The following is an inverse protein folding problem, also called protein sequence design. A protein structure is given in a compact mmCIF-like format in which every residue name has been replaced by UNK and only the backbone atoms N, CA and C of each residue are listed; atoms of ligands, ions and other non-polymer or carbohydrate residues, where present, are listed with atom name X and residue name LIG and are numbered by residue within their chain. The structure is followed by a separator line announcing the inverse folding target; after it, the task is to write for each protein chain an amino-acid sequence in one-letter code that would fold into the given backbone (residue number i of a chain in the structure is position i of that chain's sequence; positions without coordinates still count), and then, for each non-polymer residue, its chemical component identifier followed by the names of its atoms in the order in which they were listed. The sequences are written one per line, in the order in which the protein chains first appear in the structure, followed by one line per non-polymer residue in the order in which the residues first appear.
data_IF_245069284248
#
_entry.id   IF_245069284248
#
_cell.length_a   1.000
_cell.length_b   1.000
_cell.length_c   1.000
_cell.angle_alpha   90.00
_cell.angle_beta   90.00
_cell.angle_gamma   90.00
#
_symmetry.space_group_name_H-M   'P 1'
#
loop_
_entity.id
_entity.type
_entity.pdbx_description
1 polymer ?
#
# COMPACT_ATOMS: atom_id res chain seq x y z
N UNK A 1 16.58 9.44 11.43
CA UNK A 1 16.09 8.93 10.17
C UNK A 1 14.75 9.47 9.54
N UNK A 2 14.95 9.55 8.50
CA UNK A 2 14.14 10.60 7.42
C UNK A 2 13.70 9.36 6.41
N UNK A 3 12.48 9.15 5.61
CA UNK A 3 12.42 8.60 4.52
C UNK A 3 13.21 8.80 3.11
N UNK A 4 14.07 10.44 3.19
CA UNK A 4 15.11 10.14 2.52
C UNK A 4 16.03 9.35 2.77
N UNK A 5 17.09 9.21 4.28
CA UNK A 5 17.65 8.48 4.51
C UNK A 5 17.07 7.30 3.53
N UNK A 6 16.46 6.63 4.21
CA UNK A 6 16.36 5.19 3.50
C UNK A 6 15.99 5.03 1.70
N UNK A 7 15.72 6.35 1.38
CA UNK A 7 15.65 6.56 -0.19
C UNK A 7 17.52 6.57 -0.98
N UNK A 8 17.26 7.21 -0.34
CA UNK A 8 19.18 7.47 -0.25
C UNK A 8 20.10 5.81 -0.14
N UNK A 9 20.01 5.02 1.00
CA UNK A 9 20.93 4.22 1.22
C UNK A 9 19.90 3.25 -0.15
N UNK A 10 19.04 3.36 -0.24
CA UNK A 10 18.57 2.47 -1.16
C UNK A 10 19.24 2.11 -2.35
N UNK A 11 19.15 3.95 -3.16
CA UNK A 11 20.00 3.78 -4.32
C UNK A 11 21.34 3.53 -4.18
N UNK A 12 22.13 3.86 -3.46
CA UNK A 12 23.68 3.03 -2.83
C UNK A 12 23.88 1.66 -3.12
N UNK A 13 22.72 1.02 -2.19
CA UNK A 13 22.95 -0.27 -2.43
C UNK A 13 22.22 -1.12 -3.86
N UNK A 14 21.15 -0.63 -4.41
CA UNK A 14 20.75 -0.83 -5.16
C UNK A 14 22.23 -0.43 -6.37
N UNK A 15 22.54 0.79 -6.85
CA UNK A 15 23.90 0.86 -7.56
C UNK A 15 25.08 -0.51 -6.93
N UNK A 16 25.23 -0.09 -5.89
CA UNK A 16 26.22 -1.63 -5.64
C UNK A 16 25.97 -3.14 -6.03
N UNK A 17 24.23 -3.31 -6.65
CA UNK A 17 23.46 -4.40 -6.56
C UNK A 17 23.54 -5.43 -5.57
N UNK A 18 23.29 -5.04 -4.19
CA UNK A 18 23.06 -5.58 -2.70
C UNK A 18 22.02 -5.01 -2.94
N UNK A 19 20.90 -4.85 -3.31
CA UNK A 19 18.84 -4.91 -3.28
C UNK A 19 18.35 -4.82 -4.69
N UNK A 20 17.73 -5.50 -4.97
CA UNK A 20 16.45 -5.54 -6.11
C UNK A 20 15.73 -4.62 -5.86
N UNK A 21 15.02 -4.48 -5.03
CA UNK A 21 13.63 -3.64 -5.06
C UNK A 21 13.72 -2.57 -3.44
N UNK A 22 12.97 -1.56 -3.80
CA UNK A 22 12.83 -0.68 -2.49
C UNK A 22 10.76 -0.75 -2.15
N UNK A 23 10.57 -0.98 -1.46
CA UNK A 23 9.42 -0.90 -0.59
C UNK A 23 9.57 -0.24 0.92
N UNK A 24 8.36 0.66 1.59
CA UNK A 24 8.68 1.22 2.54
C UNK A 24 6.71 1.33 2.91
N UNK A 25 6.89 1.12 4.52
CA UNK A 25 5.32 1.83 5.02
C UNK A 25 5.78 1.97 6.50
N UNK A 26 4.79 3.19 6.80
CA UNK A 26 4.38 3.84 7.71
C UNK A 26 4.52 2.67 9.04
N UNK A 27 5.33 2.67 10.46
CA UNK A 27 5.14 2.32 11.42
C UNK A 27 3.96 1.92 11.65
N UNK A 28 3.26 0.92 12.00
CA UNK A 28 2.47 0.22 12.58
C UNK A 28 1.98 0.59 14.44
N UNK A 29 1.82 1.76 15.01
CA UNK A 29 2.08 1.63 16.28
C UNK A 29 0.03 2.00 16.53
N UNK A 30 0.19 1.91 18.19
CA UNK A 30 -1.53 2.26 18.73
C UNK A 30 -1.18 3.85 19.12
N UNK A 31 -0.18 4.75 19.47
CA UNK A 31 -0.05 5.73 19.02
C UNK A 31 -0.50 6.39 18.37
N UNK A 32 -1.27 7.75 17.71
CA UNK A 32 -0.81 8.69 17.04
C UNK A 32 0.40 9.10 16.92
N UNK A 33 1.33 10.00 15.40
CA UNK A 33 1.98 10.76 15.82
C UNK A 33 1.83 12.30 16.05
N UNK A 34 2.13 12.81 17.46
CA UNK A 34 2.55 13.74 17.92
C UNK A 34 2.58 14.83 17.02
N UNK A 35 3.06 14.93 16.39
CA UNK A 35 3.75 16.50 15.61
C UNK A 35 3.22 16.04 14.34
N UNK A 36 1.98 15.80 13.66
CA UNK A 36 1.97 15.14 12.27
C UNK A 36 2.37 16.68 11.39
N UNK A 37 2.33 17.51 12.03
CA UNK A 37 2.33 18.56 11.00
C UNK A 37 4.00 18.74 10.96
N UNK A 38 4.79 18.37 11.51
CA UNK A 38 6.05 18.43 11.20
C UNK A 38 6.68 17.59 10.19
N UNK A 39 5.84 16.02 10.98
CA UNK A 39 6.21 14.98 10.34
C UNK A 39 5.79 15.02 8.52
N UNK A 40 4.81 15.54 8.42
CA UNK A 40 3.63 15.30 7.13
C UNK A 40 4.64 16.60 6.31
N UNK A 41 5.47 17.67 6.46
CA UNK A 41 6.01 18.25 5.70
C UNK A 41 7.09 17.69 5.01
N UNK A 42 7.68 17.27 6.61
CA UNK A 42 9.23 16.64 6.01
C UNK A 42 9.13 15.31 4.97
N UNK A 43 8.12 14.46 5.22
CA UNK A 43 7.13 13.45 4.82
C UNK A 43 7.25 14.06 2.75
N UNK A 44 6.54 14.85 2.99
CA UNK A 44 6.10 15.58 1.47
C UNK A 44 7.91 15.99 0.82
N UNK A 45 8.73 16.64 1.52
CA UNK A 45 9.72 16.92 0.84
C UNK A 45 10.46 15.53 0.42
N UNK A 46 10.78 14.20 1.31
CA UNK A 46 11.78 13.23 0.92
C UNK A 46 10.68 12.31 0.21
N UNK A 47 9.37 12.63 -0.08
CA UNK A 47 8.54 11.99 -1.15
C UNK A 47 9.09 13.11 -2.81
N UNK A 48 8.90 14.07 -2.78
CA UNK A 48 9.79 15.01 -3.79
C UNK A 48 11.26 14.13 -4.58
N UNK A 49 12.08 13.96 -3.74
CA UNK A 49 13.35 13.43 -3.41
C UNK A 49 12.79 12.56 -3.98
N UNK A 50 12.01 11.40 -3.79
CA UNK A 50 12.16 10.14 -4.49
C UNK A 50 11.93 10.24 -5.61
N UNK A 51 11.03 11.40 -6.05
CA UNK A 51 10.01 11.31 -7.37
C UNK A 51 11.35 11.97 -8.06
N UNK A 52 12.12 12.78 -7.70
CA UNK A 52 12.95 13.92 -8.38
C UNK A 52 14.20 12.45 -9.42
N UNK A 53 14.28 11.61 -8.21
CA UNK A 53 15.46 10.60 -8.33
C UNK A 53 15.02 9.28 -9.15
N UNK A 54 13.57 9.49 -8.90
CA UNK A 54 13.07 8.41 -10.16
C UNK A 54 12.57 8.69 -11.75
N UNK A 55 12.60 10.09 -11.82
CA UNK A 55 12.18 10.84 -13.17
C UNK A 55 13.56 11.03 -13.78
N UNK A 56 14.70 11.49 -12.84
CA UNK A 56 16.08 11.49 -12.87
C UNK A 56 17.00 9.65 -13.93
N UNK A 57 16.59 8.75 -13.29
CA UNK A 57 16.39 7.53 -14.06
C UNK A 57 16.08 7.18 -15.14
N UNK A 58 14.60 7.62 -15.16
CA UNK A 58 13.67 7.34 -16.04
C UNK A 58 13.96 8.18 -17.47
N UNK A 59 15.05 9.26 -17.31
CA UNK A 59 15.34 9.77 -18.35
C UNK A 59 16.66 9.46 -18.74
N UNK A 60 17.55 8.57 -18.10
CA UNK A 60 18.67 7.53 -18.57
C UNK A 60 17.81 6.27 -19.11
N UNK A 61 16.39 6.11 -19.10
CA UNK A 61 16.28 4.84 -19.66
C UNK A 61 16.51 3.82 -18.66
N UNK A 62 16.40 4.05 -17.35
CA UNK A 62 16.17 3.66 -15.96
C UNK A 62 15.12 3.25 -15.18
N UNK A 63 14.92 2.22 -14.49
CA UNK A 63 13.20 2.16 -14.11
C UNK A 63 13.80 1.40 -12.79
N UNK A 64 13.61 2.76 -11.48
CA UNK A 64 13.96 2.28 -10.20
C UNK A 64 12.81 1.49 -10.00
N UNK A 65 13.06 0.58 -9.32
CA UNK A 65 12.40 -0.80 -8.51
C UNK A 65 11.41 -0.22 -7.03
N UNK A 66 10.95 0.76 -7.23
CA UNK A 66 10.31 1.59 -6.08
C UNK A 66 8.51 0.84 -5.97
N UNK A 67 8.29 0.15 -5.53
CA UNK A 67 7.27 -0.95 -5.79
C UNK A 67 5.72 -0.15 -5.35
N UNK A 68 5.87 0.45 -4.40
CA UNK A 68 4.95 1.60 -4.26
C UNK A 68 4.40 2.64 -5.37
N UNK A 69 5.41 3.65 -5.97
CA UNK A 69 5.51 4.31 -6.48
C UNK A 69 5.11 4.03 -7.74
N UNK A 70 5.86 2.32 -8.23
CA UNK A 70 5.50 1.99 -9.79
C UNK A 70 4.56 1.57 -9.69
N UNK A 71 3.50 1.00 -8.77
CA UNK A 71 2.18 0.69 -9.06
C UNK A 71 1.15 2.02 -9.02
N UNK A 72 1.32 2.87 -8.26
CA UNK A 72 0.75 4.27 -8.08
C UNK A 72 0.53 5.28 -9.50
N UNK A 73 1.95 4.91 -10.20
CA UNK A 73 2.16 5.74 -11.32
C UNK A 73 1.26 5.00 -12.18
N UNK A 74 1.57 3.52 -12.20
CA UNK A 74 0.52 2.97 -13.53
C UNK A 74 -0.85 2.41 -13.40
N UNK A 75 -1.08 3.09 -11.88
CA UNK A 75 -2.48 2.92 -12.43
C UNK A 75 -2.46 4.32 -12.12
N UNK A 76 -2.38 5.24 -12.46
CA UNK A 76 -2.58 6.77 -12.44
C UNK A 76 -2.73 6.84 -13.93
N UNK A 77 -1.77 6.00 -14.84
CA UNK A 77 -1.71 6.30 -16.35
C UNK A 77 -2.44 5.42 -16.47
N UNK A 78 -3.13 4.18 -16.35
CA UNK A 78 -3.94 3.36 -17.00
C UNK A 78 -5.88 3.61 -16.44
N UNK A 79 -5.83 4.89 -15.45
CA UNK A 79 -7.38 4.86 -14.52
C UNK A 79 -7.50 3.45 -13.93
N UNK A 80 -6.58 2.91 -13.09
CA UNK A 80 -7.04 1.50 -12.70
C UNK A 80 -7.31 1.89 -11.42
N UNK A 81 -8.43 0.79 -10.81
CA UNK A 81 -8.41 1.53 -9.15
C UNK A 81 -8.15 -0.22 -8.67
N UNK A 82 -7.72 -0.12 -7.88
CA UNK A 82 -7.83 -1.31 -6.62
C UNK A 82 -9.10 -1.61 -6.12
N UNK A 83 -10.18 -1.08 -6.22
CA UNK A 83 -11.58 -1.54 -5.72
C UNK A 83 -11.78 -2.87 -4.44
N UNK A 84 -10.40 -2.71 -3.37
CA UNK A 84 -10.49 -3.51 -2.21
C UNK A 84 -9.08 -3.30 -1.45
N UNK A 85 -9.24 -3.71 -0.12
CA UNK A 85 -8.01 -3.32 0.24
C UNK A 85 -6.79 -4.08 -0.21
N UNK A 86 -5.40 -3.84 -0.10
CA UNK A 86 -4.07 -4.01 -0.58
C UNK A 86 -4.02 -5.75 -0.18
N UNK A 87 -4.17 -6.07 0.81
CA UNK A 87 -4.18 -7.68 1.38
C UNK A 87 -5.63 -8.28 0.21
N UNK A 88 -6.92 -7.73 0.43
CA UNK A 88 -7.61 -8.08 -0.21
C UNK A 88 -8.94 -9.03 0.68
N UNK A 89 -8.82 -8.76 2.06
CA UNK A 89 -9.66 -9.25 2.93
C UNK A 89 -10.92 -9.62 2.34
N UNK A 90 -11.85 -8.22 2.58
CA UNK A 90 -13.52 -8.49 2.18
C UNK A 90 -13.39 -9.37 1.19
N UNK A 91 -12.32 -9.92 0.62
CA UNK A 91 -12.46 -10.86 -0.71
C UNK A 91 -12.03 -12.78 -0.51
N UNK A 92 -11.39 -12.55 0.97
CA UNK A 92 -11.19 -13.60 1.02
C UNK A 92 -9.61 -14.08 0.16
N UNK A 93 -8.84 -13.04 -0.46
CA UNK A 93 -7.83 -13.50 -1.19
C UNK A 93 -6.81 -13.88 -0.53
N UNK A 94 -6.58 -13.55 0.80
CA UNK A 94 -5.56 -14.29 2.18
C UNK A 94 -6.26 -14.83 2.84
N UNK A 95 -5.76 -15.30 3.93
CA UNK A 95 -5.87 -15.99 4.85
C UNK A 95 -5.01 -16.87 5.82
N UNK A 96 -5.06 -16.76 6.90
CA UNK A 96 -3.71 -17.05 8.26
C UNK A 96 -4.29 -18.43 8.67
N UNK A 97 -3.33 -19.10 9.45
CA UNK A 97 -3.62 -20.60 9.62
C UNK A 97 -3.04 -20.19 11.56
N UNK A 98 -4.06 -20.49 12.13
CA UNK A 98 -3.17 -20.13 14.02
C UNK A 98 -4.09 -21.14 14.58
N UNK A 99 -3.27 -22.69 15.34
CA UNK A 99 -3.58 -23.44 16.28
C UNK A 99 -5.07 -23.87 15.57
N UNK A 100 -5.12 -24.39 14.44
CA UNK A 100 -6.18 -25.17 13.74
C UNK A 100 -7.15 -24.51 12.93
N UNK A 101 -6.88 -22.92 13.38
CA UNK A 101 -8.40 -22.07 12.57
C UNK A 101 -7.60 -21.37 11.51
N UNK A 102 -8.70 -21.43 10.66
CA UNK A 102 -8.30 -20.57 9.41
C UNK A 102 -8.91 -18.84 9.28
N UNK A 103 -8.29 -18.06 9.47
CA UNK A 103 -8.22 -16.59 9.67
C UNK A 103 -8.61 -16.00 9.03
N UNK A 104 -9.21 -14.78 8.06
CA UNK A 104 -8.93 -13.71 7.24
C UNK A 104 -7.75 -13.14 6.81
N UNK A 105 -7.44 -12.70 8.73
CA UNK A 105 -6.35 -11.90 9.50
C UNK A 105 -5.69 -12.50 10.53
N UNK A 106 -4.98 -13.23 10.79
CA UNK A 106 -4.23 -13.06 12.41
C UNK A 106 -4.67 -11.94 12.87
N UNK A 107 -4.51 -10.76 12.89
CA UNK A 107 -4.52 -9.62 13.80
C UNK A 107 -6.22 -9.25 13.99
N UNK A 108 -6.77 -9.26 13.43
CA UNK A 108 -8.48 -9.01 13.70
C UNK A 108 -8.92 -10.09 14.85
N UNK A 109 -8.10 -10.65 15.21
CA UNK A 109 -8.57 -11.61 16.56
C UNK A 109 -9.32 -12.99 15.77
N UNK A 110 -10.05 -13.61 16.55
CA UNK A 110 -10.83 -14.94 17.04
C UNK A 110 -12.39 -14.45 16.42
N UNK A 111 -12.63 -13.09 16.43
CA UNK A 111 -14.32 -12.55 15.88
C UNK A 111 -14.46 -13.36 14.87
N UNK A 112 -13.17 -13.87 14.09
CA UNK A 112 -13.76 -13.97 12.27
C UNK A 112 -12.97 -15.43 11.99
N UNK A 113 -13.01 -16.64 12.34
CA UNK A 113 -13.01 -17.76 12.00
C UNK A 113 -13.86 -17.97 10.82
N UNK A 114 -12.80 -18.40 9.75
CA UNK A 114 -13.29 -19.28 8.66
C UNK A 114 -13.56 -20.34 8.80
N UNK A 115 -12.81 -21.12 9.31
CA UNK A 115 -12.95 -22.28 9.72
C UNK A 115 -11.81 -22.79 11.38
N UNK A 116 -12.47 -23.95 11.51
CA UNK A 116 -11.63 -24.45 12.84
C UNK A 116 -11.70 -25.56 12.93
N UNK A 117 -10.22 -26.20 12.87
CA UNK A 117 -9.87 -27.61 12.98
C UNK A 117 -9.57 -28.34 14.50
N UNK A 118 -9.65 -27.69 15.44
CA UNK A 118 -8.81 -27.59 17.00
C UNK A 118 -9.23 -28.99 17.45
N UNK A 119 -10.61 -29.53 17.12
CA UNK A 119 -10.82 -30.78 17.71
C UNK A 119 -11.46 -31.90 16.81
N UNK A 120 -10.62 -31.73 15.38
CA UNK A 120 -10.44 -33.07 14.52
C UNK A 120 -11.37 -32.88 13.59
N UNK A 121 -12.63 -32.19 13.72
CA UNK A 121 -13.85 -32.27 13.40
C UNK A 121 -13.81 -30.67 12.42
N UNK A 122 -13.94 -31.07 11.08
CA UNK A 122 -13.87 -29.41 10.73
C UNK A 122 -15.23 -28.36 10.39
N UNK A 123 -15.34 -27.42 11.73
CA UNK A 123 -16.58 -26.77 11.48
C UNK A 123 -16.51 -25.22 10.36
N UNK A 124 -17.27 -25.03 9.97
CA UNK A 124 -17.15 -23.94 9.23
C UNK A 124 -17.86 -22.75 9.05
N UNK A 125 -17.65 -21.71 9.25
CA UNK A 125 -18.90 -20.27 9.35
C UNK A 125 -19.13 -20.09 8.04
N UNK A 126 -20.53 -20.26 8.01
CA UNK A 126 -21.87 -20.23 7.03
C UNK A 126 -21.51 -19.07 6.08
N UNK A 127 -21.45 -19.60 4.94
CA UNK A 127 -21.35 -18.29 4.00
C UNK A 127 -21.76 -17.52 4.28
N UNK A 128 -23.71 -17.15 4.01
CA UNK A 128 -24.02 -15.56 4.03
C UNK A 128 -23.38 -14.59 5.46
N UNK A 129 -23.36 -15.33 6.61
CA UNK A 129 -23.13 -14.79 8.20
C UNK A 129 -21.21 -14.46 7.77
N UNK A 130 -20.52 -15.47 7.42
CA UNK A 130 -18.99 -14.74 6.61
C UNK A 130 -19.03 -13.44 5.48
N UNK A 131 -19.98 -13.92 5.15
CA UNK A 131 -20.36 -12.39 3.96
C UNK A 131 -20.43 -11.39 4.98
N UNK A 132 -21.47 -11.28 5.82
CA UNK A 132 -21.74 -10.23 6.45
C UNK A 132 -20.66 -9.89 7.29
N UNK A 133 -19.88 -10.70 8.09
CA UNK A 133 -18.33 -10.40 8.85
C UNK A 133 -17.78 -9.49 7.57
N UNK A 134 -17.37 -10.80 6.98
CA UNK A 134 -16.38 -9.87 5.89
C UNK A 134 -16.93 -8.25 5.32
N UNK A 135 -18.17 -7.76 5.39
CA UNK A 135 -18.11 -6.49 4.57
C UNK A 135 -18.40 -5.60 6.09
N UNK A 136 -18.52 -6.05 6.54
CA UNK A 136 -18.65 -5.58 7.69
C UNK A 136 -16.96 -4.81 8.07
N UNK A 137 -15.75 -5.53 8.49
CA UNK A 137 -14.55 -5.37 8.27
C UNK A 137 -14.33 -4.62 7.41
N UNK A 138 -14.84 -3.81 6.35
CA UNK A 138 -14.43 -3.00 5.73
C UNK A 138 -15.30 -1.53 5.66
N UNK A 139 -16.14 -1.47 6.40
CA UNK A 139 -17.57 -0.71 7.05
C UNK A 139 -16.50 0.73 7.30
N UNK A 140 -15.57 0.50 8.08
CA UNK A 140 -14.80 2.08 8.32
C UNK A 140 -14.16 2.96 6.80
N UNK A 141 -14.20 2.08 6.36
CA UNK A 141 -14.31 3.35 4.62
C UNK A 141 -15.40 4.23 4.83
N UNK A 142 -16.50 4.13 4.90
CA UNK A 142 -17.33 4.93 5.01
C UNK A 142 -17.15 6.53 5.78
N UNK A 143 -16.73 6.08 6.85
CA UNK A 143 -16.25 6.97 8.74
C UNK A 143 -14.82 7.20 7.96
N UNK A 144 -13.95 6.94 7.35
CA UNK A 144 -13.02 7.72 6.48
C UNK A 144 -12.94 8.59 5.08
N UNK A 145 -14.07 8.16 4.87
CA UNK A 145 -14.71 9.10 3.71
C UNK A 145 -14.41 8.33 1.97
N UNK A 146 -13.76 7.21 2.53
CA UNK A 146 -12.80 6.75 1.29
C UNK A 146 -13.52 7.50 0.02
N UNK A 147 -15.10 7.36 -0.57
CA UNK A 147 -15.75 6.97 -1.67
C UNK A 147 -15.85 8.32 -2.55
N UNK A 148 -14.70 9.84 -1.55
CA UNK A 148 -14.75 10.62 -1.79
C UNK A 148 -13.35 10.81 -2.24
N UNK A 149 -12.64 10.17 -1.51
CA UNK A 149 -11.18 10.68 -1.27
C UNK A 149 -10.48 9.85 -2.95
N UNK A 150 -9.53 11.19 -3.20
CA UNK A 150 -8.79 10.93 -4.26
C UNK A 150 -7.67 9.79 -4.57
N UNK A 151 -7.27 9.46 -3.01
CA UNK A 151 -6.00 8.30 -3.26
C UNK A 151 -6.74 6.73 -3.30
N UNK A 152 -8.09 6.73 -2.82
CA UNK A 152 -8.75 5.32 -3.14
C UNK A 152 -8.48 4.32 -4.05
N UNK A 153 -8.45 5.04 -5.42
CA UNK A 153 -8.32 3.95 -6.27
C UNK A 153 -6.64 3.22 -6.39
N UNK A 154 -5.80 3.68 -5.93
CA UNK A 154 -4.41 3.35 -5.20
C UNK A 154 -4.39 2.59 -3.62
N UNK A 155 -5.17 3.54 -2.97
CA UNK A 155 -4.90 2.57 -1.22
C UNK A 155 -5.77 1.31 -1.12
N UNK A 156 -7.13 1.62 -1.59
CA UNK A 156 -8.27 0.63 -1.17
C UNK A 156 -8.48 0.67 -0.04
N UNK A 157 -8.23 1.94 0.65
CA UNK A 157 -8.79 1.87 2.13
C UNK A 157 -8.26 1.59 3.06
N UNK A 158 -6.46 1.03 2.62
CA UNK A 158 -5.55 0.68 3.56
C UNK A 158 -6.38 -0.81 4.61
N UNK A 159 -5.42 -0.88 5.46
CA UNK A 159 -5.77 -2.24 6.49
C UNK A 159 -6.19 -1.93 7.48
N UNK A 160 -7.39 -2.92 7.95
CA UNK A 160 -8.38 -2.66 8.91
C UNK A 160 -8.16 -2.65 10.38
N UNK A 161 -6.79 -3.21 11.04
CA UNK A 161 -5.96 -3.40 11.81
C UNK A 161 -5.77 -2.08 12.32
N UNK A 162 -5.49 -1.43 11.65
CA UNK A 162 -4.63 -0.12 12.11
C UNK A 162 -6.43 0.80 12.65
N UNK A 163 -7.82 0.52 11.74
CA UNK A 163 -8.35 1.12 11.89
C UNK A 163 -9.26 0.99 13.63
N UNK A 164 -8.78 -0.73 13.50
CA UNK A 164 -9.34 -0.91 15.35
C UNK A 164 -8.66 -0.59 16.13
N UNK A 165 -6.26 -1.15 16.39
CA UNK A 165 -6.37 -0.39 17.30
C UNK A 165 -5.61 1.50 17.30
N UNK A 166 -5.69 2.34 15.76
CA UNK A 166 -5.03 3.34 16.24
C UNK A 166 -6.10 4.35 14.96
N UNK A 167 -7.76 4.77 15.35
CA UNK A 167 -8.65 5.46 14.67
C UNK A 167 -7.76 6.54 14.11
N UNK A 168 -7.18 7.12 14.93
CA UNK A 168 -6.44 8.52 14.72
C UNK A 168 -5.12 8.41 13.74
N UNK A 169 -4.66 7.43 14.01
CA UNK A 169 -3.01 7.35 13.59
C UNK A 169 -3.78 7.10 11.96
N UNK A 170 -4.77 6.31 11.77
CA UNK A 170 -5.54 5.87 10.57
C UNK A 170 -5.31 6.49 9.70
N UNK A 171 -6.47 8.04 9.80
CA UNK A 171 -6.99 9.51 9.52
C UNK A 171 -5.08 9.94 9.24
N UNK A 172 -4.57 10.34 10.25
CA UNK A 172 -3.21 10.37 9.73
C UNK A 172 -2.31 9.90 8.48
N UNK A 173 -2.60 8.68 8.26
CA UNK A 173 -1.94 7.68 7.18
C UNK A 173 -2.79 8.26 6.39
N UNK A 174 -4.02 8.44 6.40
CA UNK A 174 -4.83 9.04 4.84
C UNK A 174 -4.69 10.24 4.31
N UNK A 175 -4.58 11.19 5.42
CA UNK A 175 -3.31 12.59 4.89
C UNK A 175 -2.80 12.08 3.89
N UNK A 176 -1.21 11.14 5.05
CA UNK A 176 0.07 11.17 3.85
C UNK A 176 -0.13 10.27 3.03
N UNK A 177 -1.13 8.99 2.73
CA UNK A 177 -1.27 8.86 1.25
C UNK A 177 -1.41 9.74 0.28
N UNK A 178 -2.72 10.73 1.05
CA UNK A 178 -3.49 11.49 -0.47
C UNK A 178 -2.06 12.60 -0.63
N UNK A 179 -1.30 13.02 0.24
CA UNK A 179 -0.02 13.53 0.06
C UNK A 179 1.05 12.72 -1.00
N UNK A 180 1.35 11.48 -1.33
CA UNK A 180 2.11 10.40 -1.80
C UNK A 180 1.24 10.66 -3.66
N UNK A 181 -0.44 10.57 -3.39
CA UNK A 181 -1.01 10.76 -4.61
C UNK A 181 -1.21 11.89 -5.52
N UNK A 182 -1.26 13.11 -4.47
CA UNK A 182 -1.20 14.13 -5.33
C UNK A 182 0.06 14.85 -5.73
N UNK A 183 1.48 14.81 -4.94
CA UNK A 183 2.97 15.14 -5.43
C UNK A 183 2.81 14.24 -6.43
N UNK A 184 2.98 13.02 -6.22
CA UNK A 184 3.06 11.92 -7.65
C UNK A 184 2.46 12.11 -9.03
N UNK A 185 1.06 12.65 -8.87
CA UNK A 185 0.29 13.17 -9.95
C UNK A 185 0.86 14.52 -10.30
N UNK A 186 1.89 15.41 -9.51
CA UNK A 186 2.21 16.20 -10.45
C UNK A 186 3.71 16.16 -11.20
N UNK A 187 4.39 14.85 -10.79
CA UNK A 187 5.55 14.43 -12.00
C UNK A 187 4.85 13.80 -12.94
N UNK A 188 3.93 13.18 -13.15
CA UNK A 188 2.93 12.19 -14.32
C UNK A 188 3.40 13.05 -15.43
N UNK A 189 2.94 13.72 -16.04
CA UNK A 189 3.93 14.76 -17.24
C UNK A 189 5.49 14.57 -17.64
N UNK A 190 5.99 14.41 -16.63
CA UNK A 190 7.73 13.98 -16.69
C UNK A 190 7.67 12.66 -17.13
N UNK A 191 7.09 11.89 -15.98
CA UNK A 191 7.36 10.02 -16.20
C UNK A 191 6.73 10.10 -17.62
N UNK A 192 5.64 10.86 -18.00
CA UNK A 192 5.14 10.22 -19.79
C UNK A 192 6.24 10.72 -20.50
N UNK A 193 6.74 11.99 -20.52
CA UNK A 193 7.96 12.08 -21.15
C UNK A 193 9.08 11.15 -21.46
N UNK A 194 9.69 10.99 -19.76
CA UNK A 194 10.78 10.11 -20.10
C UNK A 194 10.61 8.40 -20.78
N UNK A 195 8.98 8.24 -20.16
CA UNK A 195 9.13 6.70 -20.88
C UNK A 195 8.85 7.54 -22.43
N UNK A 196 8.50 7.78 -22.72
CA UNK A 196 8.09 8.16 -24.57
C UNK A 196 9.63 8.64 -25.38
N UNK A 197 10.48 9.92 -24.56
CA UNK A 197 11.56 9.84 -24.60
C UNK A 197 12.79 8.48 -24.80
N UNK A 198 12.29 7.29 -24.11
CA UNK A 198 13.41 6.29 -23.66
C UNK A 198 12.81 5.03 -24.47
N UNK A 199 11.42 5.38 -25.34
CA UNK A 199 10.97 4.35 -25.90
C UNK A 199 10.89 3.10 -24.90
N UNK A 200 10.34 3.19 -23.56
CA UNK A 200 9.64 2.50 -22.34
C UNK A 200 8.32 2.51 -22.44
N UNK A 201 8.42 1.00 -22.69
CA UNK A 201 6.38 1.05 -22.25
C UNK A 201 5.80 1.13 -21.00
N UNK A 202 4.70 1.81 -20.69
CA UNK A 202 4.10 2.32 -19.22
C UNK A 202 4.08 0.23 -18.77
N UNK A 203 4.18 -0.57 -19.06
CA UNK A 203 3.73 -2.03 -19.03
C UNK A 203 5.34 -2.57 -18.04
N UNK A 204 6.28 -1.49 -18.45
CA UNK A 204 7.72 -2.20 -17.55
C UNK A 204 7.25 -0.94 -16.29
N UNK A 205 6.88 0.22 -15.70
CA UNK A 205 6.86 0.46 -14.70
C UNK A 205 5.48 -0.63 -13.75
N UNK A 206 4.97 -1.75 -13.94
CA UNK A 206 4.26 -2.70 -13.09
C UNK A 206 4.43 -4.14 -13.75
N UNK A 207 4.65 -4.55 -14.52
CA UNK A 207 4.95 -6.37 -14.82
C UNK A 207 6.40 -7.15 -14.39
N UNK A 208 7.47 -6.31 -14.52
CA UNK A 208 8.85 -6.67 -13.92
C UNK A 208 8.25 -6.95 -12.07
N UNK A 209 7.07 -6.30 -11.39
CA UNK A 209 7.25 -6.07 -10.05
C UNK A 209 6.00 -6.24 -9.39
N UNK A 210 4.55 -6.35 -10.64
CA UNK A 210 3.52 -6.24 -10.30
C UNK A 210 2.97 -7.25 -9.28
N UNK A 211 3.64 -8.54 -9.36
CA UNK A 211 3.42 -9.81 -8.20
C UNK A 211 4.24 -9.10 -7.02
N UNK A 212 5.08 -8.95 -6.94
CA UNK A 212 5.72 -8.48 -5.73
C UNK A 212 4.16 -7.16 -5.02
N UNK A 213 4.34 -6.61 -5.37
CA UNK A 213 3.07 -5.53 -4.68
C UNK A 213 2.32 -6.40 -4.32
N UNK A 214 1.65 -7.53 -4.51
CA UNK A 214 0.71 -8.37 -4.43
C UNK A 214 1.00 -8.90 -3.15
N UNK A 215 2.69 -8.99 -2.66
CA UNK A 215 2.97 -9.56 -1.06
C UNK A 215 3.35 -8.74 -0.38
N UNK A 216 3.92 -7.67 -0.86
CA UNK A 216 3.97 -6.28 0.04
C UNK A 216 2.54 -6.32 1.31
N UNK A 217 2.00 -6.50 0.69
CA UNK A 217 0.31 -6.42 1.47
C UNK A 217 -0.44 -4.71 1.90
N UNK A 218 0.96 -4.01 1.91
CA UNK A 218 0.66 -2.67 2.32
C UNK A 218 0.85 -1.16 1.48
N UNK A 219 -0.06 -0.25 1.46
CA UNK A 219 0.32 0.75 1.04
C UNK A 219 0.45 1.46 2.14
N UNK A 220 1.72 2.40 1.71
CA UNK A 220 2.73 2.98 2.13
C UNK A 220 1.82 3.91 3.16
#
# INVERSE_FOLDING_TARGET
MRFKDCVDEFLKLYQAKLCDFFFWHLIELDKPIDDLQTFRRLYQEDLRHLLENFVNALFRGEILPVLPLLELIYFSLKGIRRGQTGCGVEKLRNFDILSGKVLPCVDMGEELILADYTNGDLKKTAEDELKKKLRHIVSYRDWLGCKACIAEFFCGGRCPILIKTSPERAKQYCLLTQDFVSITKEFLPLVKEALFTNNLPEESLYYPYGWLNLLTDVVP
#
